data_IF_623834822384
#
_entry.id   IF_623834822384
#
_cell.length_a   1.000
_cell.length_b   1.000
_cell.length_c   1.000
_cell.angle_alpha   90.00
_cell.angle_beta   90.00
_cell.angle_gamma   90.00
#
_symmetry.space_group_name_H-M   'P 1'
#
loop_
_entity.id
_entity.type
_entity.pdbx_description
1 polymer ?
#
# COMPACT_ATOMS: atom_id res chain seq x y z
N UNK A 1 3.98 8.81 -13.54
CA UNK A 1 4.83 7.50 -12.49
C UNK A 1 3.83 6.71 -12.51
N UNK A 2 3.80 5.39 -12.67
CA UNK A 2 2.17 4.37 -12.33
C UNK A 2 2.18 4.52 -11.03
N UNK A 3 1.10 4.17 -10.52
CA UNK A 3 0.87 4.22 -9.39
C UNK A 3 0.17 2.46 -8.88
N UNK A 4 1.28 1.58 -8.43
CA UNK A 4 1.14 0.09 -8.14
C UNK A 4 0.83 -0.14 -6.14
N UNK A 5 -0.13 -1.01 -6.38
CA UNK A 5 -0.35 -2.22 -4.66
C UNK A 5 0.88 -3.23 -5.16
N UNK A 6 1.12 -2.66 -4.27
CA UNK A 6 2.19 -4.72 -3.97
C UNK A 6 2.13 -4.94 -2.56
N UNK A 7 2.07 -6.21 -2.95
CA UNK A 7 1.76 -7.27 -1.73
C UNK A 7 2.98 -7.80 -1.29
N UNK A 8 3.88 -8.26 -0.36
CA UNK A 8 5.13 -8.59 0.14
C UNK A 8 4.52 -9.07 1.63
N UNK A 9 5.42 -10.80 1.96
CA UNK A 9 5.16 -10.91 2.96
C UNK A 9 6.57 -10.32 3.80
N UNK A 10 6.19 -9.71 5.25
CA UNK A 10 6.92 -9.03 6.14
C UNK A 10 6.79 -9.67 7.45
N UNK A 11 8.27 -10.04 8.10
CA UNK A 11 8.63 -9.95 9.51
C UNK A 11 9.54 -10.96 9.70
N UNK A 12 9.78 -11.69 10.77
CA UNK A 12 10.20 -13.05 10.94
C UNK A 12 9.57 -14.33 10.84
N UNK A 13 10.10 -15.58 10.38
CA UNK A 13 9.73 -16.82 10.67
C UNK A 13 8.91 -17.43 11.68
N UNK A 14 7.90 -16.84 12.72
CA UNK A 14 7.38 -17.33 13.69
C UNK A 14 7.40 -18.89 13.06
N UNK A 15 7.36 -20.03 14.34
CA UNK A 15 7.62 -21.53 13.64
C UNK A 15 5.69 -21.64 14.18
N UNK A 16 5.09 -22.17 13.09
CA UNK A 16 3.58 -21.97 12.99
C UNK A 16 2.99 -20.69 12.51
N UNK A 17 3.39 -19.37 12.41
CA UNK A 17 2.90 -18.22 11.90
C UNK A 17 3.30 -17.96 10.44
N UNK A 18 2.37 -17.84 9.31
CA UNK A 18 2.25 -17.34 7.69
C UNK A 18 3.07 -16.20 8.38
N UNK A 19 4.02 -15.54 7.82
CA UNK A 19 4.05 -13.95 7.82
C UNK A 19 3.00 -13.16 7.44
N UNK A 20 2.90 -12.34 8.04
CA UNK A 20 1.42 -11.21 8.13
C UNK A 20 1.96 -10.74 6.70
N UNK A 21 0.46 -10.77 5.59
CA UNK A 21 0.49 -10.02 4.28
C UNK A 21 0.94 -8.88 4.35
N UNK A 22 1.36 -8.13 4.38
CA UNK A 22 1.87 -6.59 4.21
C UNK A 22 1.31 -5.78 2.84
N UNK A 23 0.86 -4.56 2.77
CA UNK A 23 -0.02 -3.90 1.58
C UNK A 23 0.92 -2.63 1.59
N UNK A 24 1.21 -2.27 0.37
CA UNK A 24 1.49 -0.55 0.28
C UNK A 24 1.74 -0.36 -0.69
N UNK A 25 1.48 1.25 -1.36
CA UNK A 25 2.21 2.17 -2.49
C UNK A 25 3.05 2.04 -2.80
N UNK A 26 3.40 1.67 -4.05
CA UNK A 26 4.93 1.81 -5.05
C UNK A 26 4.54 2.79 -6.40
N UNK A 27 5.22 3.24 -6.18
CA UNK A 27 4.94 4.26 -7.26
C UNK A 27 6.55 4.57 -8.08
N UNK A 28 6.36 3.75 -9.25
CA UNK A 28 7.84 3.68 -10.25
C UNK A 28 8.01 5.05 -10.34
N UNK A 29 9.19 5.42 -10.57
CA UNK A 29 10.04 6.80 -11.00
C UNK A 29 11.11 6.16 -11.91
N UNK A 30 11.55 5.53 -11.54
CA UNK A 30 12.56 5.01 -12.36
C UNK A 30 12.99 3.47 -12.81
N UNK A 31 13.96 2.80 -13.38
CA UNK A 31 13.91 1.57 -13.54
C UNK A 31 14.32 0.89 -12.09
N UNK A 32 13.55 0.09 -11.43
CA UNK A 32 13.63 -0.75 -10.21
C UNK A 32 13.81 -0.14 -9.09
N UNK A 33 13.24 1.71 -9.45
CA UNK A 33 13.58 2.84 -8.56
C UNK A 33 11.87 3.47 -8.31
N UNK A 34 11.59 3.64 -7.45
CA UNK A 34 10.50 4.56 -7.29
C UNK A 34 10.28 4.88 -5.29
N UNK A 35 9.06 5.66 -5.20
CA UNK A 35 8.78 5.73 -3.75
C UNK A 35 7.71 4.63 -3.25
N UNK A 36 7.85 4.39 -1.82
CA UNK A 36 7.40 3.46 -0.85
C UNK A 36 6.73 3.80 -0.24
N UNK A 37 5.29 3.70 0.37
CA UNK A 37 3.96 4.59 0.99
C UNK A 37 3.59 3.58 1.82
N UNK A 38 3.77 3.34 2.91
CA UNK A 38 2.60 1.60 3.56
C UNK A 38 2.63 2.82 5.62
N UNK A 39 2.13 1.87 5.78
CA UNK A 39 1.92 1.48 7.19
C UNK A 39 2.63 0.75 7.93
N UNK A 40 3.39 1.13 8.74
CA UNK A 40 4.39 -0.30 9.72
C UNK A 40 3.77 -0.46 10.83
N UNK A 41 4.29 -1.66 11.66
CA UNK A 41 3.83 -1.87 12.94
C UNK A 41 3.14 -2.45 13.34
N UNK A 42 2.74 -3.02 14.38
CA UNK A 42 1.11 -3.61 15.09
C UNK A 42 0.17 -3.12 15.18
N UNK A 43 -0.86 -3.67 15.77
CA UNK A 43 -2.63 -3.35 16.62
C UNK A 43 -1.90 -2.05 17.16
N UNK A 44 -0.89 -2.14 17.85
CA UNK A 44 -0.43 -0.93 18.69
C UNK A 44 0.43 0.29 18.52
N UNK A 45 1.01 -0.02 17.88
CA UNK A 45 2.34 0.89 17.20
C UNK A 45 2.56 1.59 15.27
N UNK A 46 1.07 1.17 15.06
CA UNK A 46 1.33 1.58 13.61
C UNK A 46 1.83 2.97 13.87
N UNK A 47 2.04 3.06 12.46
CA UNK A 47 2.74 4.36 11.85
C UNK A 47 3.23 4.52 10.38
N UNK A 48 2.69 5.86 9.90
CA UNK A 48 2.96 5.79 8.47
C UNK A 48 4.55 5.93 7.86
N UNK A 49 5.11 5.26 7.15
CA UNK A 49 6.29 5.27 6.71
C UNK A 49 6.29 6.06 5.03
N UNK A 50 7.51 6.81 4.79
CA UNK A 50 8.01 7.15 3.31
C UNK A 50 8.90 6.71 3.12
N UNK A 51 9.31 5.64 2.18
CA UNK A 51 10.81 5.84 1.28
C UNK A 51 10.50 6.22 0.03
N UNK A 52 11.19 7.96 -0.13
CA UNK A 52 11.68 8.14 -1.75
C UNK A 52 12.69 8.07 -2.87
N UNK A 53 12.85 7.84 -3.62
CA UNK A 53 13.40 7.17 -4.51
C UNK A 53 14.62 6.21 -3.87
N UNK A 54 14.07 5.20 -3.83
CA UNK A 54 15.06 4.02 -3.37
C UNK A 54 14.72 2.76 -4.55
N UNK A 55 15.73 1.60 -4.63
CA UNK A 55 15.51 0.41 -4.95
C UNK A 55 14.06 -0.16 -4.67
N UNK A 56 13.32 -1.33 -5.34
CA UNK A 56 12.34 -1.99 -4.89
C UNK A 56 12.61 -2.94 -3.83
N UNK A 57 12.01 -2.93 -2.41
CA UNK A 57 12.66 -3.93 -1.44
C UNK A 57 11.99 -5.00 -1.55
N UNK A 58 12.36 -6.40 -1.00
CA UNK A 58 11.23 -7.11 -1.01
C UNK A 58 10.66 -7.92 -2.14
N UNK A 59 11.21 -7.91 -3.10
CA UNK A 59 11.42 -8.34 -4.78
C UNK A 59 11.06 -9.69 -4.65
N UNK A 60 11.90 -10.30 -3.80
CA UNK A 60 11.60 -12.14 -3.87
C UNK A 60 10.80 -12.15 -2.67
N UNK A 61 9.91 -11.49 -2.12
CA UNK A 61 8.74 -11.65 -1.13
C UNK A 61 7.70 -11.01 -1.64
N UNK A 62 7.74 -10.23 -2.63
CA UNK A 62 6.85 -9.95 -3.57
C UNK A 62 5.87 -11.31 -3.91
N UNK A 63 4.60 -10.75 -3.41
CA UNK A 63 3.24 -11.88 -3.71
C UNK A 63 2.28 -11.43 -4.39
N UNK A 64 2.43 -10.42 -5.10
CA UNK A 64 1.40 -10.18 -5.82
C UNK A 64 1.22 -8.40 -5.98
N UNK A 65 0.64 -8.09 -6.98
CA UNK A 65 0.07 -6.08 -6.99
C UNK A 65 -0.76 -6.38 -8.30
N UNK A 66 -1.05 -5.09 -8.25
CA UNK A 66 -2.04 -4.65 -9.51
C UNK A 66 -2.08 -2.62 -9.42
N UNK A 67 -1.42 -2.47 -10.66
CA UNK A 67 -1.77 -1.22 -11.14
C UNK A 67 -2.94 -0.46 -10.79
N UNK A 68 -3.26 0.71 -9.96
CA UNK A 68 -4.30 1.37 -9.52
C UNK A 68 -4.53 2.25 -9.90
N UNK A 69 -3.39 3.13 -10.55
CA UNK A 69 -3.57 4.38 -11.10
C UNK A 69 -2.29 5.07 -11.46
N UNK A 70 -2.40 6.35 -12.19
CA UNK A 70 -1.24 7.20 -12.77
C UNK A 70 -1.12 8.48 -11.50
N UNK A 71 0.16 9.06 -12.00
CA UNK A 71 0.62 10.30 -11.07
C UNK A 71 1.48 11.13 -12.12
N UNK A 72 0.80 12.20 -12.86
CA UNK A 72 1.17 13.00 -14.04
C UNK A 72 2.24 13.96 -14.27
N UNK A 73 3.10 14.28 -12.95
CA UNK A 73 3.97 14.91 -12.58
C UNK A 73 4.52 14.93 -11.35
N UNK A 74 5.63 15.43 -11.12
CA UNK A 74 6.62 15.77 -9.50
C UNK A 74 5.53 16.07 -8.48
N UNK A 75 4.79 17.18 -9.27
CA UNK A 75 4.43 18.35 -8.25
C UNK A 75 3.04 17.40 -7.77
N UNK A 76 2.49 16.35 -8.15
CA UNK A 76 1.10 15.60 -8.01
C UNK A 76 1.86 14.35 -7.44
N UNK A 77 2.80 14.12 -7.27
CA UNK A 77 3.75 13.17 -6.60
C UNK A 77 3.60 13.32 -4.89
N UNK A 78 4.34 14.75 -5.03
CA UNK A 78 4.83 15.58 -3.49
C UNK A 78 3.44 15.40 -2.97
N UNK A 79 2.13 16.20 -3.69
CA UNK A 79 0.85 15.91 -3.13
C UNK A 79 0.45 14.87 -2.75
N UNK A 80 0.72 13.98 -4.01
CA UNK A 80 0.00 12.41 -3.28
C UNK A 80 0.45 11.83 -2.03
N UNK A 81 2.08 12.00 -1.79
CA UNK A 81 2.46 11.78 -0.70
C UNK A 81 1.73 12.36 0.94
N UNK A 82 1.55 13.63 1.08
CA UNK A 82 1.07 14.53 1.62
C UNK A 82 -0.12 13.96 1.99
N UNK A 83 -1.00 13.62 0.92
CA UNK A 83 -1.84 13.03 1.30
C UNK A 83 -2.15 11.57 2.02
N UNK A 84 -1.53 10.93 1.15
CA UNK A 84 -1.12 9.34 1.98
C UNK A 84 -0.77 9.73 3.35
N UNK A 85 0.12 10.60 3.64
CA UNK A 85 0.38 10.83 5.08
C UNK A 85 -0.83 11.54 6.41
N UNK A 86 -1.55 11.90 5.69
CA UNK A 86 -2.71 12.03 6.49
C UNK A 86 -4.16 11.35 6.75
N UNK A 87 -3.74 10.27 5.65
CA UNK A 87 -4.51 9.26 5.61
C UNK A 87 -4.88 8.87 7.34
N UNK A 88 -6.08 8.33 8.14
CA UNK A 88 -6.18 7.94 9.18
C UNK A 88 -5.60 6.90 9.59
N UNK A 89 -4.24 6.68 10.79
CA UNK A 89 -4.07 5.34 11.33
C UNK A 89 -4.87 4.90 12.67
N UNK A 90 -5.83 3.87 12.25
CA UNK A 90 -6.43 3.26 13.87
C UNK A 90 -5.45 2.15 14.58
N UNK A 91 -5.34 3.08 15.64
CA UNK A 91 -4.76 1.83 16.88
C UNK A 91 -5.72 1.04 17.73
N UNK A 92 -5.32 0.22 18.09
CA UNK A 92 -5.63 -0.64 19.22
C UNK A 92 -7.35 -1.16 18.56
N UNK A 93 -7.38 -1.45 17.27
CA UNK A 93 -8.26 -1.96 16.95
C UNK A 93 -7.29 -3.40 15.75
N UNK A 94 -8.05 -4.24 16.89
CA UNK A 94 -7.46 -5.72 16.26
C UNK A 94 -8.05 -6.04 14.48
N UNK A 95 -8.53 -5.47 13.91
CA UNK A 95 -8.92 -5.56 12.54
C UNK A 95 -8.49 -4.98 11.77
N UNK A 96 -7.92 -3.76 12.00
CA UNK A 96 -7.36 -2.89 11.41
C UNK A 96 -5.54 -2.74 10.66
N UNK A 97 -5.33 -2.51 9.89
CA UNK A 97 -4.48 -3.54 9.33
C UNK A 97 -3.63 -2.42 8.18
N UNK A 98 -2.19 -2.71 7.15
CA UNK A 98 -1.87 -2.02 6.13
C UNK A 98 -3.15 -2.26 4.97
N UNK A 99 -3.58 -3.24 5.29
CA UNK A 99 -4.59 -3.20 4.02
C UNK A 99 -5.71 -2.53 3.68
N UNK A 100 -6.58 -2.22 5.58
CA UNK A 100 -7.22 -1.44 5.80
C UNK A 100 -6.77 0.51 5.40
N UNK A 101 -5.63 0.73 5.55
CA UNK A 101 -4.84 1.26 5.17
C UNK A 101 -5.10 2.26 3.69
N UNK A 102 -4.76 1.36 3.10
CA UNK A 102 -4.61 0.74 1.42
C UNK A 102 -6.28 1.26 0.92
N UNK A 103 -6.69 1.04 1.18
CA UNK A 103 -8.17 0.56 0.58
C UNK A 103 -9.04 2.28 1.34
N UNK A 104 -8.30 3.06 2.40
CA UNK A 104 -9.18 4.30 2.50
C UNK A 104 -8.09 5.22 2.04
N UNK A 105 -6.80 4.83 1.75
CA UNK A 105 -6.11 5.84 0.91
C UNK A 105 -6.52 6.12 -0.62
N UNK A 106 -6.49 4.99 -1.13
CA UNK A 106 -6.89 4.77 -2.41
C UNK A 106 -8.64 5.37 -2.69
N UNK A 107 -9.55 5.47 -1.53
CA UNK A 107 -10.37 6.38 -1.45
C UNK A 107 -10.74 8.23 -1.48
N UNK A 108 -9.70 8.13 -0.63
CA UNK A 108 -8.84 9.43 -0.46
C UNK A 108 -7.87 9.85 -1.39
N UNK A 109 -7.32 9.46 -2.34
CA UNK A 109 -7.29 9.74 -3.57
C UNK A 109 -8.16 9.70 -5.02
N UNK A 110 -9.11 8.83 -4.91
CA UNK A 110 -9.52 9.48 -6.09
C UNK A 110 -10.77 10.52 -5.72
N UNK A 111 -10.77 10.72 -4.29
CA UNK A 111 -11.63 11.18 -3.98
C UNK A 111 -10.98 13.17 -4.31
N UNK A 112 -9.63 13.17 -3.93
CA UNK A 112 -8.58 14.19 -4.60
C UNK A 112 -8.79 14.56 -5.99
N UNK A 113 -9.06 14.09 -6.49
CA UNK A 113 -9.45 14.14 -8.02
C UNK A 113 -7.93 13.22 -9.05
N UNK A 114 -7.06 12.38 -8.22
CA UNK A 114 -5.84 11.45 -8.67
C UNK A 114 -6.59 10.65 -9.69
N UNK A 115 -5.76 10.31 -10.72
CA UNK A 115 -5.97 9.45 -11.96
C UNK A 115 -6.04 7.96 -11.37
N UNK A 116 -7.32 7.62 -10.62
CA UNK A 116 -7.29 5.91 -10.04
C UNK A 116 -8.15 5.36 -10.88
N UNK A 117 -7.87 4.12 -11.33
CA UNK A 117 -8.46 3.22 -12.14
C UNK A 117 -9.30 2.35 -11.50
N UNK A 118 -11.26 2.63 -11.23
CA UNK A 118 -11.76 2.02 -10.38
C UNK A 118 -12.17 0.69 -11.09
N UNK A 119 -12.28 0.48 -11.71
CA UNK A 119 -11.89 -1.39 -12.03
C UNK A 119 -10.85 -2.34 -11.17
N UNK A 120 -9.82 -1.63 -10.82
CA UNK A 120 -8.70 -1.95 -10.45
C UNK A 120 -8.83 -1.74 -8.44
N UNK A 121 -9.56 -0.67 -8.37
CA UNK A 121 -10.51 -0.69 -6.73
C UNK A 121 -11.33 -1.75 -6.37
N UNK A 122 -11.86 -2.19 -7.44
CA UNK A 122 -12.78 -2.79 -7.18
C UNK A 122 -12.36 -4.54 -7.23
N UNK A 123 -11.30 -5.01 -7.72
CA UNK A 123 -10.57 -6.24 -7.76
C UNK A 123 -9.95 -6.24 -6.51
N UNK A 124 -9.35 -5.38 -5.80
CA UNK A 124 -8.75 -5.00 -4.41
C UNK A 124 -9.73 -5.90 -3.56
N UNK A 125 -11.31 -5.04 -3.60
CA UNK A 125 -12.25 -5.49 -2.45
C UNK A 125 -12.41 -7.47 -2.73
N UNK A 126 -12.31 -7.93 -4.25
CA UNK A 126 -12.42 -8.95 -4.17
C UNK A 126 -11.49 -9.80 -3.59
N UNK A 127 -10.43 -9.58 -3.46
CA UNK A 127 -8.85 -10.88 -3.03
C UNK A 127 -8.86 -10.51 -1.77
N UNK A 128 -9.61 -9.97 -1.11
CA UNK A 128 -9.50 -9.84 0.30
C UNK A 128 -10.58 -11.15 1.03
N UNK A 129 -11.54 -11.24 0.07
CA UNK A 129 -12.69 -11.97 0.60
C UNK A 129 -12.00 -13.54 -0.01
N UNK A 130 -11.51 -13.68 -0.74
CA UNK A 130 -10.93 -14.93 -0.82
C UNK A 130 -9.79 -15.16 -0.14
N UNK A 131 -9.12 -14.42 0.68
CA UNK A 131 -8.43 -15.04 1.65
C UNK A 131 -9.00 -15.04 3.60
N UNK A 132 -10.06 -14.73 3.51
CA UNK A 132 -11.28 -14.75 4.80
C UNK A 132 -11.63 -15.98 5.06
N UNK A 133 -11.49 -16.94 4.04
CA UNK A 133 -11.98 -18.55 3.55
C UNK A 133 -11.47 -19.39 3.50
N UNK A 134 -10.05 -19.66 3.86
CA UNK A 134 -9.19 -20.61 3.68
C UNK A 134 -8.42 -20.50 4.90
#
# INVERSE_FOLDING_TARGET
YRIALFQFWRGQEEPNRLYPLHWAFYIETGPDVGNTYEVVGDENTYTFRTRVNQLLENKEDHRGGCYVGRVNSDAELVKMGDILAKVEIHRNLPFWNSNSWVETALRVLHDARFCIYSEQFMKFGRLQNTMLLA
#
